data_IF_533069262142
#
_entry.id   IF_533069262142
#
_cell.length_a   1.000
_cell.length_b   1.000
_cell.length_c   1.000
_cell.angle_alpha   90.00
_cell.angle_beta   90.00
_cell.angle_gamma   90.00
#
_symmetry.space_group_name_H-M   'P 1'
#
loop_
_entity.id
_entity.type
_entity.pdbx_description
1 polymer ?
#
# COMPACT_ATOMS: atom_id res chain seq x y z
N UNK A 1 -5.94 -2.48 -14.70
CA UNK A 1 -6.87 -2.86 -14.05
C UNK A 1 -7.53 -1.54 -13.33
N UNK A 2 -8.76 -1.44 -12.89
CA UNK A 2 -9.55 -0.34 -12.34
C UNK A 2 -8.64 -0.02 -11.26
N UNK A 3 -8.16 -0.43 -9.91
CA UNK A 3 -7.24 -0.34 -9.32
C UNK A 3 -6.49 0.75 -9.33
N UNK A 4 -5.29 -0.08 -10.21
CA UNK A 4 -4.53 0.39 -10.84
C UNK A 4 -3.99 1.76 -11.30
N UNK A 5 -5.46 1.82 -12.51
CA UNK A 5 -5.76 3.43 -12.98
C UNK A 5 -6.31 4.19 -11.72
N UNK A 6 -6.90 4.23 -11.14
CA UNK A 6 -7.17 4.97 -9.88
C UNK A 6 -6.24 5.19 -9.13
N UNK A 7 -5.43 4.02 -8.77
CA UNK A 7 -3.63 4.43 -8.00
C UNK A 7 -3.18 5.16 -8.54
N UNK A 8 -3.08 4.88 -9.96
CA UNK A 8 -2.22 6.16 -11.02
C UNK A 8 -2.96 7.42 -10.96
N UNK A 9 -3.72 7.48 -11.13
CA UNK A 9 -4.53 9.08 -10.72
C UNK A 9 -4.34 9.65 -9.58
N UNK A 10 -4.21 9.35 -8.65
CA UNK A 10 -3.87 9.33 -7.18
C UNK A 10 -3.15 10.16 -6.45
N UNK A 11 -2.15 9.30 -7.20
CA UNK A 11 -0.53 8.78 -6.44
C UNK A 11 0.44 9.36 -8.04
N UNK A 12 0.21 9.17 -8.95
CA UNK A 12 1.51 9.73 -9.72
C UNK A 12 1.98 10.99 -9.62
N UNK A 13 1.07 11.91 -9.78
CA UNK A 13 1.46 13.26 -9.47
C UNK A 13 1.68 14.35 -8.20
N UNK A 14 2.00 13.32 -7.22
CA UNK A 14 1.95 13.57 -5.80
C UNK A 14 3.29 14.25 -6.01
N UNK A 15 2.92 15.32 -5.14
CA UNK A 15 4.97 15.78 -5.31
C UNK A 15 5.82 15.72 -3.70
N UNK A 16 4.98 14.99 -2.87
CA UNK A 16 5.63 13.92 -1.75
C UNK A 16 5.30 12.50 -1.67
N UNK A 17 6.11 12.08 -1.19
CA UNK A 17 5.76 10.20 -0.88
C UNK A 17 4.29 10.81 -0.01
N UNK A 18 3.21 9.49 -0.39
CA UNK A 18 1.90 9.45 0.10
C UNK A 18 1.92 7.81 0.18
N UNK A 19 1.40 7.30 1.64
CA UNK A 19 1.14 5.97 1.44
C UNK A 19 -0.44 5.64 1.69
N UNK A 20 -0.67 5.03 0.61
CA UNK A 20 -2.55 4.53 1.09
C UNK A 20 -2.27 3.46 1.33
N UNK A 21 -3.70 3.09 1.70
CA UNK A 21 -4.36 1.64 2.22
C UNK A 21 -5.40 1.73 1.77
N UNK A 22 -5.88 0.17 0.90
CA UNK A 22 -6.96 -0.04 0.50
C UNK A 22 -7.41 -0.76 1.19
N UNK A 23 -9.04 -0.83 1.80
CA UNK A 23 -9.28 -2.09 2.76
C UNK A 23 -10.40 -2.45 1.58
N UNK A 24 -10.51 -3.97 1.62
CA UNK A 24 -11.29 -4.92 0.90
C UNK A 24 -12.06 -5.82 1.48
N UNK A 25 -13.36 -5.90 0.91
CA UNK A 25 -14.18 -7.20 1.67
C UNK A 25 -13.85 -8.61 1.34
N UNK A 26 -14.41 -9.34 1.76
CA UNK A 26 -13.88 -10.96 1.03
C UNK A 26 -14.38 -11.47 -0.49
N UNK A 27 -14.83 -10.16 -1.03
CA UNK A 27 -15.22 -10.36 -2.43
C UNK A 27 -14.31 -9.41 -3.66
N UNK A 28 -13.18 -8.75 -2.55
CA UNK A 28 -12.59 -7.45 -3.12
C UNK A 28 -12.73 -6.65 -3.46
N UNK A 29 -13.72 -5.83 -2.87
CA UNK A 29 -14.47 -4.93 -3.38
C UNK A 29 -14.40 -3.81 -2.15
N UNK A 30 -13.91 -2.53 -2.73
CA UNK A 30 -13.20 -1.63 -2.05
C UNK A 30 -14.31 -1.10 -0.78
N UNK A 31 -13.56 -1.43 0.54
CA UNK A 31 -14.77 -1.00 1.83
C UNK A 31 -13.85 0.50 1.72
N UNK A 32 -13.26 0.94 2.04
CA UNK A 32 -12.70 2.55 2.43
C UNK A 32 -10.60 2.50 1.91
N UNK A 33 -10.46 3.93 1.65
CA UNK A 33 -9.06 4.24 1.41
C UNK A 33 -8.67 4.92 2.17
N UNK A 34 -7.44 5.06 2.86
CA UNK A 34 -7.18 5.98 3.64
C UNK A 34 -5.40 5.95 3.71
N UNK A 35 -4.95 7.62 3.51
CA UNK A 35 -4.02 7.77 3.19
C UNK A 35 -3.01 7.83 4.61
N UNK A 36 -2.67 7.28 5.03
CA UNK A 36 -1.56 7.39 6.50
C UNK A 36 -0.80 8.52 6.94
N UNK A 37 0.22 8.95 5.56
CA UNK A 37 0.94 10.15 5.94
C UNK A 37 1.19 10.56 4.59
N UNK A 38 1.91 11.72 4.44
CA UNK A 38 2.17 12.23 3.11
C UNK A 38 3.80 12.88 3.86
N UNK A 39 4.99 12.36 2.83
CA UNK A 39 6.19 12.91 3.44
C UNK A 39 7.50 12.32 2.79
N UNK A 40 8.80 11.76 3.47
CA UNK A 40 9.66 10.53 2.88
C UNK A 40 9.18 9.11 4.08
N UNK A 41 9.21 8.17 2.75
CA UNK A 41 9.23 6.94 3.31
C UNK A 41 10.35 6.38 4.02
N UNK A 42 11.25 7.09 3.89
CA UNK A 42 12.93 6.51 4.73
C UNK A 42 12.39 6.81 6.30
N UNK A 43 11.72 7.46 6.58
CA UNK A 43 11.47 7.35 8.00
C UNK A 43 10.59 6.57 8.76
N UNK A 44 9.89 6.01 8.39
CA UNK A 44 9.64 4.94 9.01
C UNK A 44 7.84 5.34 9.13
N UNK A 45 7.19 5.93 8.78
CA UNK A 45 5.96 6.58 9.49
C UNK A 45 4.58 5.31 9.61
N UNK A 46 4.79 4.89 8.50
CA UNK A 46 3.92 3.65 8.39
C UNK A 46 4.43 2.57 9.89
N UNK A 47 2.73 2.94 10.62
CA UNK A 47 3.40 1.80 12.24
C UNK A 47 2.21 0.55 11.96
N UNK A 48 2.67 -0.54 11.34
CA UNK A 48 1.49 -1.62 11.31
C UNK A 48 0.56 -1.53 12.60
N UNK A 49 0.68 -1.31 13.55
CA UNK A 49 -0.52 -1.07 14.79
C UNK A 49 -1.57 -0.01 13.93
N UNK A 50 -1.55 1.14 13.43
CA UNK A 50 -2.24 2.08 12.59
C UNK A 50 -3.33 1.35 11.12
N UNK A 51 -2.33 0.24 10.89
CA UNK A 51 -3.16 0.00 9.72
C UNK A 51 -4.03 -1.36 10.61
N UNK A 52 -3.60 -2.00 11.37
CA UNK A 52 -4.03 -3.65 12.18
C UNK A 52 -5.48 -3.03 12.45
N UNK A 53 -5.21 -1.51 13.03
CA UNK A 53 -6.67 -1.01 14.43
C UNK A 53 -8.02 -0.24 13.02
N UNK A 54 -6.85 0.10 11.75
CA UNK A 54 -8.00 0.70 11.01
C UNK A 54 -8.79 -0.61 10.07
N UNK A 55 -7.89 -1.57 9.62
CA UNK A 55 -8.25 -2.98 9.09
C UNK A 55 -9.48 -3.67 9.60
N UNK A 56 -9.11 -3.51 11.42
CA UNK A 56 -10.28 -4.09 11.95
C UNK A 56 -11.29 -3.17 12.00
N UNK A 57 -11.35 -1.61 12.26
CA UNK A 57 -12.37 -0.79 12.02
C UNK A 57 -13.28 -0.91 10.70
N UNK A 58 -12.64 -1.03 10.01
CA UNK A 58 -13.34 -1.29 8.47
C UNK A 58 -14.03 -2.67 8.31
N UNK A 59 -13.40 -3.47 9.16
CA UNK A 59 -13.98 -4.98 9.03
C UNK A 59 -13.12 -5.71 7.84
N UNK A 60 -12.29 -5.40 7.43
CA UNK A 60 -11.73 -5.87 6.14
C UNK A 60 -11.43 -7.19 6.29
N UNK A 61 -11.10 -7.69 4.87
CA UNK A 61 -10.93 -9.00 4.90
C UNK A 61 -9.65 -9.21 3.81
N UNK A 62 -8.98 -7.88 3.16
CA UNK A 62 -7.80 -7.86 2.74
C UNK A 62 -7.65 -6.68 2.84
N UNK A 63 -6.42 -6.47 2.15
CA UNK A 63 -5.73 -4.99 1.71
C UNK A 63 -5.03 -5.17 0.56
N UNK A 64 -4.69 -3.61 0.24
CA UNK A 64 -4.03 -3.32 -1.35
C UNK A 64 -3.00 -1.79 -0.41
N UNK A 65 -1.92 -2.35 -0.69
CA UNK A 65 -0.90 -1.23 -0.41
C UNK A 65 -0.65 -0.41 -1.37
N UNK A 66 -0.23 0.57 -1.49
CA UNK A 66 0.30 1.59 -2.30
C UNK A 66 1.07 2.73 -1.66
N UNK A 67 2.32 3.35 -2.48
CA UNK A 67 2.67 4.56 -2.39
C UNK A 67 3.09 4.91 -3.67
N UNK A 68 3.62 6.28 -3.75
CA UNK A 68 4.06 7.26 -4.84
C UNK A 68 5.76 7.30 -4.64
N UNK A 69 6.40 7.34 -5.84
CA UNK A 69 8.21 7.86 -5.82
C UNK A 69 7.86 8.75 -6.58
N UNK A 70 8.32 10.40 -6.02
CA UNK A 70 8.01 11.66 -6.55
C UNK A 70 8.82 11.58 -7.49
N UNK A 71 10.06 11.20 -7.68
CA UNK A 71 11.60 11.05 -8.29
C UNK A 71 10.87 10.21 -10.05
N UNK A 72 9.54 9.70 -10.19
CA UNK A 72 9.21 9.09 -11.38
C UNK A 72 9.58 7.36 -11.23
N UNK A 73 10.58 7.22 -10.88
CA UNK A 73 11.56 5.99 -10.76
C UNK A 73 10.63 4.85 -9.70
N UNK A 74 9.75 3.92 -10.20
CA UNK A 74 8.89 3.14 -9.07
C UNK A 74 9.39 1.72 -8.45
N UNK A 75 10.87 1.64 -8.79
CA UNK A 75 11.33 0.71 -8.12
C UNK A 75 11.95 0.70 -6.85
N UNK A 76 10.89 -0.35 -5.89
CA UNK A 76 11.33 -0.51 -4.72
C UNK A 76 12.01 -0.34 -3.71
N UNK A 77 12.65 0.35 -2.50
CA UNK A 77 13.96 0.16 -2.05
C UNK A 77 13.62 -0.61 -0.88
N UNK A 78 14.71 -1.24 -0.32
CA UNK A 78 14.90 -2.09 0.91
C UNK A 78 13.88 -1.84 1.89
N UNK A 79 13.61 -0.59 1.89
CA UNK A 79 13.04 -0.12 3.75
C UNK A 79 11.39 -0.44 2.58
N UNK A 80 11.31 -0.09 1.59
CA UNK A 80 9.57 -0.48 1.24
C UNK A 80 9.32 -2.03 1.33
N UNK A 81 10.51 -2.76 1.03
CA UNK A 81 10.57 -3.92 1.15
C UNK A 81 9.96 -4.85 2.72
N UNK A 82 11.17 -4.14 3.63
CA UNK A 82 10.89 -4.37 4.96
C UNK A 82 9.58 -3.75 5.70
N UNK A 83 9.24 -2.70 5.18
CA UNK A 83 7.81 -2.07 5.48
C UNK A 83 6.83 -2.75 5.16
N UNK A 84 6.68 -3.42 3.86
CA UNK A 84 6.06 -4.65 3.38
C UNK A 84 5.63 -5.70 3.95
N UNK A 85 6.71 -6.29 4.41
CA UNK A 85 7.14 -7.56 5.13
C UNK A 85 6.43 -7.31 6.58
N UNK A 86 6.49 -6.17 7.17
CA UNK A 86 6.20 -6.26 8.28
C UNK A 86 4.53 -6.21 8.68
N UNK A 87 4.43 -5.07 7.87
CA UNK A 87 2.41 -4.72 7.68
C UNK A 87 2.09 -6.42 7.26
N UNK A 88 2.26 -6.90 6.25
CA UNK A 88 1.88 -8.39 5.77
C UNK A 88 1.85 -9.50 6.86
N UNK A 89 3.02 -9.36 8.07
CA UNK A 89 2.95 -10.35 8.79
C UNK A 89 1.89 -9.86 10.30
N UNK A 90 1.63 -8.46 10.53
CA UNK A 90 0.91 -8.08 11.28
C UNK A 90 -0.54 -8.50 11.08
N UNK A 91 -0.72 -8.08 9.75
CA UNK A 91 -2.27 -7.96 9.34
C UNK A 91 -2.68 -9.40 9.04
N UNK A 92 -1.82 -10.32 9.07
CA UNK A 92 -1.92 -12.08 9.13
C UNK A 92 -2.60 -12.50 10.23
N UNK A 93 -1.83 -11.80 11.50
CA UNK A 93 -2.29 -12.22 12.78
C UNK A 93 -3.14 -11.92 12.87
N UNK A 94 -4.39 -11.01 12.47
CA UNK A 94 -5.70 -10.86 12.23
C UNK A 94 -6.67 -11.16 10.93
N UNK A 95 -6.40 -12.03 10.57
CA UNK A 95 -7.18 -12.43 9.41
C UNK A 95 -7.06 -12.14 7.93
N UNK A 96 -6.44 -10.81 8.22
CA UNK A 96 -6.23 -9.91 7.01
C UNK A 96 -5.24 -10.40 5.93
N UNK A 97 -5.51 -10.61 4.51
CA UNK A 97 -4.57 -10.84 3.64
C UNK A 97 -4.01 -9.67 2.88
N UNK A 98 -2.83 -9.38 2.62
CA UNK A 98 -1.96 -8.36 2.34
C UNK A 98 -2.11 -8.73 1.12
N UNK A 99 -3.07 -8.28 -0.51
CA UNK A 99 -2.94 -8.60 -2.02
C UNK A 99 -1.66 -8.38 -2.43
N UNK A 100 -1.56 -7.05 -2.75
CA UNK A 100 -0.10 -6.30 -3.68
C UNK A 100 0.54 -4.96 -2.85
N UNK A 101 1.34 -4.70 -3.07
CA UNK A 101 1.82 -3.65 -3.02
C UNK A 101 2.42 -2.58 -4.31
N UNK A 102 1.32 -1.96 -4.18
CA UNK A 102 1.74 -1.15 -5.53
C UNK A 102 2.89 0.13 -5.29
N UNK A 103 4.14 0.36 -6.06
CA UNK A 103 4.80 1.37 -6.16
C UNK A 103 4.52 2.16 -7.40
N UNK A 104 4.03 3.37 -7.16
CA UNK A 104 3.71 4.20 -8.36
C UNK A 104 5.02 5.46 -8.49
N UNK A 105 5.46 5.41 -9.85
CA UNK A 105 5.89 6.20 -10.27
C UNK A 105 5.58 6.71 -11.61
N UNK A 106 5.82 8.21 -12.00
CA UNK A 106 5.47 9.05 -13.49
C UNK A 106 5.67 7.40 -14.98
N UNK A 107 6.99 6.75 -14.46
CA UNK A 107 7.54 6.13 -15.36
C UNK A 107 6.79 4.62 -15.39
N UNK A 108 5.83 4.25 -14.43
CA UNK A 108 5.54 2.72 -14.47
C UNK A 108 4.56 3.02 -12.82
N UNK A 109 4.80 1.26 -12.83
CA UNK A 109 4.13 0.73 -11.54
C UNK A 109 4.73 -0.66 -11.56
N UNK A 110 5.43 -0.44 -10.42
CA UNK A 110 5.77 -1.74 -9.82
C UNK A 110 4.79 -2.60 -8.83
N UNK A 111 4.27 -4.05 -9.18
CA UNK A 111 3.82 -5.00 -8.38
C UNK A 111 4.51 -5.42 -7.21
N UNK A 112 4.28 -5.83 -5.89
CA UNK A 112 5.44 -6.74 -5.29
C UNK A 112 4.48 -8.67 -5.65
N UNK A 113 3.40 -8.41 -5.50
CA UNK A 113 2.72 -9.69 -6.44
C UNK A 113 3.42 -9.84 -7.58
N UNK A 114 3.04 -9.59 -8.26
CA UNK A 114 3.76 -9.78 -9.56
C UNK A 114 5.03 -10.25 -9.87
N UNK A 115 6.05 -9.39 -8.72
CA UNK A 115 7.66 -9.88 -8.24
C UNK A 115 7.57 -11.15 -7.63
N UNK A 116 6.73 -12.01 -7.16
CA UNK A 116 6.70 -13.26 -5.52
C UNK A 116 7.02 -12.52 -4.54
N UNK A 117 6.87 -10.93 -4.35
CA UNK A 117 7.47 -10.79 -2.90
C UNK A 117 6.18 -11.05 -2.04
N UNK A 118 5.13 -10.82 -2.31
CA UNK A 118 3.82 -10.82 -1.63
C UNK A 118 2.92 -12.62 -2.27
#
# INVERSE_FOLDING_TARGET
TAARDWLRLQLARQEREVFMVLYLDNQHRLLESETLFAGSVNHVQVHPREVVKSALRFNAAAVVLAHNHPSGDPEPSQCDRNITGRLKDALALVDVNTLDHLVIGSDGIVSFAERGWI
#
